data_IF_228539548932
#
_entry.id   IF_228539548932
#
_cell.length_a   1.000
_cell.length_b   1.000
_cell.length_c   1.000
_cell.angle_alpha   90.00
_cell.angle_beta   90.00
_cell.angle_gamma   90.00
#
_symmetry.space_group_name_H-M   'P 1'
#
loop_
_entity.id
_entity.type
_entity.pdbx_description
1 polymer ?
#
# COMPACT_ATOMS: atom_id res chain seq x y z
N UNK A 1 4.02 -42.53 -5.30
CA UNK A 1 3.31 -41.40 -5.53
C UNK A 1 3.73 -41.06 -7.18
N UNK A 2 2.60 -41.60 -7.90
CA UNK A 2 2.81 -41.55 -9.25
C UNK A 2 3.02 -39.81 -9.66
N UNK A 3 3.63 -40.16 -10.80
CA UNK A 3 3.72 -38.71 -11.62
C UNK A 3 2.64 -38.39 -12.04
N UNK A 4 1.84 -38.57 -12.05
CA UNK A 4 0.44 -38.14 -12.77
C UNK A 4 -0.24 -37.44 -11.52
N UNK A 5 0.04 -37.77 -10.17
CA UNK A 5 -0.60 -36.84 -9.23
C UNK A 5 0.06 -35.89 -8.72
N UNK A 6 1.50 -35.96 -9.47
CA UNK A 6 2.09 -34.50 -9.17
C UNK A 6 1.94 -33.45 -10.57
N UNK A 7 1.74 -33.99 -11.68
CA UNK A 7 0.93 -33.18 -12.23
C UNK A 7 -0.59 -32.50 -12.11
N UNK A 8 -1.30 -33.74 -11.90
CA UNK A 8 -2.83 -32.88 -11.22
C UNK A 8 -3.02 -31.90 -9.97
N UNK A 9 -1.82 -32.24 -9.19
CA UNK A 9 -1.56 -31.54 -7.91
C UNK A 9 -1.21 -30.26 -8.51
N UNK A 10 0.20 -29.61 -9.25
CA UNK A 10 0.12 -28.56 -9.89
C UNK A 10 -1.01 -27.51 -11.11
N UNK A 11 -1.33 -28.45 -11.52
CA UNK A 11 -2.68 -27.65 -12.23
C UNK A 11 -3.76 -27.45 -11.16
N UNK A 12 -4.19 -28.32 -10.24
CA UNK A 12 -4.90 -27.57 -9.26
C UNK A 12 -4.12 -26.38 -8.38
N UNK A 13 -2.91 -26.38 -8.08
CA UNK A 13 -1.98 -25.17 -7.57
C UNK A 13 -2.24 -24.07 -8.51
N UNK A 14 -2.00 -24.08 -9.82
CA UNK A 14 -2.03 -22.93 -10.74
C UNK A 14 -3.28 -22.36 -10.93
N UNK A 15 -4.53 -23.12 -10.94
CA UNK A 15 -5.87 -22.77 -11.41
C UNK A 15 -6.09 -21.95 -9.77
N UNK A 16 -5.93 -22.79 -8.80
CA UNK A 16 -6.57 -21.57 -7.28
C UNK A 16 -5.42 -20.51 -7.22
N UNK A 17 -4.18 -20.49 -7.41
CA UNK A 17 -3.62 -19.35 -8.03
C UNK A 17 -3.84 -18.35 -8.83
N UNK A 18 -4.51 -18.92 -9.93
CA UNK A 18 -4.93 -17.90 -10.94
C UNK A 18 -6.27 -17.19 -10.42
N UNK A 19 -7.43 -17.86 -10.21
CA UNK A 19 -8.32 -17.63 -9.28
C UNK A 19 -8.12 -16.67 -7.90
N UNK A 20 -6.97 -17.14 -7.15
CA UNK A 20 -7.02 -16.17 -6.12
C UNK A 20 -6.15 -14.52 -6.63
N UNK A 21 -5.44 -14.72 -7.82
CA UNK A 21 -4.69 -13.45 -7.95
C UNK A 21 -6.18 -12.61 -8.55
N UNK A 22 -6.79 -13.24 -9.81
CA UNK A 22 -8.22 -12.40 -10.08
C UNK A 22 -8.97 -11.65 -8.92
N UNK A 23 -9.36 -12.71 -7.94
CA UNK A 23 -10.03 -11.77 -6.82
C UNK A 23 -9.49 -10.96 -6.15
N UNK A 24 -7.99 -11.11 -5.91
CA UNK A 24 -7.27 -9.91 -5.31
C UNK A 24 -7.27 -8.70 -6.19
N UNK A 25 -7.32 -9.22 -7.50
CA UNK A 25 -7.19 -7.48 -8.65
C UNK A 25 -8.27 -6.55 -8.25
N UNK A 26 -9.65 -7.75 -8.29
CA UNK A 26 -11.16 -7.45 -8.19
C UNK A 26 -11.33 -6.88 -6.97
N UNK A 27 -10.54 -7.14 -5.76
CA UNK A 27 -10.90 -6.80 -4.66
C UNK A 27 -10.27 -5.06 -4.82
N UNK A 28 -9.03 -5.29 -5.26
CA UNK A 28 -8.42 -3.80 -5.01
C UNK A 28 -8.81 -2.78 -5.90
N UNK A 29 -9.39 -3.39 -7.21
CA UNK A 29 -9.99 -2.21 -7.95
C UNK A 29 -11.27 -1.88 -7.74
N UNK A 30 -12.30 -2.78 -6.95
CA UNK A 30 -13.63 -2.26 -6.34
C UNK A 30 -13.25 -1.44 -4.79
N UNK A 31 -12.52 -1.71 -3.67
CA UNK A 31 -11.61 -1.22 -3.24
C UNK A 31 -11.56 0.46 -3.67
N UNK A 32 -10.08 0.41 -4.25
CA UNK A 32 -9.96 1.89 -4.45
C UNK A 32 -11.14 2.97 -5.51
N UNK A 33 -12.03 2.16 -5.90
CA UNK A 33 -12.80 3.03 -6.27
C UNK A 33 -14.03 3.35 -5.60
N UNK A 34 -14.53 2.49 -4.14
CA UNK A 34 -15.41 2.63 -3.08
C UNK A 34 -14.71 4.20 -2.74
N UNK A 35 -13.70 3.84 -2.02
CA UNK A 35 -12.84 4.71 -1.38
C UNK A 35 -12.68 5.82 -1.50
N UNK A 36 -12.25 5.99 -3.18
CA UNK A 36 -12.52 7.31 -3.72
C UNK A 36 -13.84 8.20 -3.86
N UNK A 37 -14.81 6.97 -4.24
CA UNK A 37 -16.38 7.85 -4.09
C UNK A 37 -16.92 8.29 -2.83
N UNK A 38 -16.10 7.72 -1.84
CA UNK A 38 -16.91 7.75 -0.37
C UNK A 38 -16.38 9.02 0.10
N UNK A 39 -14.72 8.94 -0.35
CA UNK A 39 -13.68 10.26 0.20
C UNK A 39 -14.65 11.43 -0.74
N UNK A 40 -14.96 11.49 -1.63
CA UNK A 40 -15.12 13.07 -2.18
C UNK A 40 -15.98 13.19 -1.26
N UNK A 41 -17.27 12.84 -1.11
CA UNK A 41 -18.26 13.51 -0.05
C UNK A 41 -17.76 13.72 1.22
N UNK A 42 -17.02 13.02 1.93
CA UNK A 42 -16.04 13.44 3.17
C UNK A 42 -15.45 14.82 2.69
N UNK A 43 -14.64 14.60 1.75
CA UNK A 43 -13.67 16.32 1.92
C UNK A 43 -14.47 17.41 1.57
N UNK A 44 -16.37 17.48 0.97
CA UNK A 44 -17.16 18.25 1.47
C UNK A 44 -17.59 18.42 2.84
N UNK A 45 -17.27 18.28 3.31
CA UNK A 45 -17.59 18.03 5.44
C UNK A 45 -16.23 17.93 5.61
N UNK A 46 -14.88 17.67 5.71
CA UNK A 46 -14.17 17.74 6.02
C UNK A 46 -12.87 19.50 5.81
N UNK A 47 -12.11 19.65 6.48
CA UNK A 47 -11.60 20.89 6.60
C UNK A 47 -10.14 20.83 5.21
N UNK A 48 -9.46 20.75 5.25
CA UNK A 48 -7.70 20.79 4.09
C UNK A 48 -7.07 20.49 5.52
N UNK A 49 -6.92 20.94 6.67
CA UNK A 49 -5.83 20.81 7.44
C UNK A 49 -6.64 19.72 8.46
N UNK A 50 -7.68 19.37 8.97
CA UNK A 50 -8.06 18.34 9.33
C UNK A 50 -7.99 16.57 8.06
N UNK A 51 -8.37 16.78 7.65
CA UNK A 51 -7.43 15.87 6.13
C UNK A 51 -6.14 15.48 5.91
N UNK A 52 -5.56 16.56 6.23
CA UNK A 52 -3.56 17.01 6.09
C UNK A 52 -3.74 15.74 7.26
N UNK A 53 -3.74 16.19 8.39
CA UNK A 53 -3.40 15.66 9.64
C UNK A 53 -3.30 14.32 9.41
N UNK A 54 -5.11 13.91 9.32
CA UNK A 54 -5.28 12.44 9.01
C UNK A 54 -4.67 11.49 7.76
N UNK A 55 -4.82 12.30 6.49
CA UNK A 55 -3.97 11.56 5.52
C UNK A 55 -2.32 12.06 5.23
N UNK A 56 -1.62 12.26 5.85
CA UNK A 56 -0.45 12.58 5.84
C UNK A 56 0.08 12.50 7.05
N UNK A 57 0.09 12.87 8.36
CA UNK A 57 0.28 12.64 9.24
C UNK A 57 0.30 11.40 10.77
N UNK A 58 -1.15 10.87 10.11
CA UNK A 58 -1.71 9.20 10.94
C UNK A 58 -1.34 8.50 10.20
N UNK A 59 -1.42 8.62 8.82
CA UNK A 59 -1.52 7.68 7.72
C UNK A 59 0.19 7.29 7.73
N UNK A 60 0.89 8.00 7.82
CA UNK A 60 2.18 7.81 7.63
C UNK A 60 2.72 7.42 9.32
N UNK A 61 2.10 7.84 10.17
CA UNK A 61 2.46 6.83 11.57
C UNK A 61 1.85 5.50 11.62
N UNK A 62 0.70 4.88 11.29
CA UNK A 62 0.64 3.54 10.88
C UNK A 62 1.56 3.05 9.97
N UNK A 63 1.81 3.39 8.54
CA UNK A 63 2.53 2.64 7.51
C UNK A 63 3.98 2.52 8.23
N UNK A 64 4.50 3.87 8.76
CA UNK A 64 5.77 3.55 9.43
C UNK A 64 5.82 2.54 10.66
N UNK A 65 4.81 1.97 11.67
CA UNK A 65 4.70 1.16 12.20
C UNK A 65 4.59 -0.13 11.76
N UNK A 66 3.94 -0.31 10.60
CA UNK A 66 3.51 -1.69 10.14
C UNK A 66 4.45 -1.87 9.17
N UNK A 67 5.45 -1.20 8.34
CA UNK A 67 6.73 -1.41 7.24
C UNK A 67 7.38 -2.11 8.14
N UNK A 68 7.95 -0.90 9.23
CA UNK A 68 9.51 -1.35 10.10
C UNK A 68 9.15 -2.49 10.41
N UNK A 69 8.13 -3.22 11.10
CA UNK A 69 7.87 -4.80 12.29
C UNK A 69 7.61 -5.31 11.68
N UNK A 70 6.55 -5.59 10.26
CA UNK A 70 6.37 -6.04 9.10
C UNK A 70 6.87 -7.17 8.33
N UNK A 71 7.26 -6.15 7.15
CA UNK A 71 7.14 -6.10 5.50
C UNK A 71 8.25 -7.06 5.53
N UNK A 72 9.71 -6.86 6.11
CA UNK A 72 10.39 -7.87 6.15
C UNK A 72 10.64 -8.94 6.66
N UNK A 73 9.84 -9.50 7.55
CA UNK A 73 9.84 -10.85 7.79
C UNK A 73 8.40 -11.53 7.07
N UNK A 74 7.55 -10.55 6.46
CA UNK A 74 6.41 -11.20 5.87
C UNK A 74 6.69 -11.78 4.27
N UNK A 75 7.86 -10.69 3.86
CA UNK A 75 8.84 -11.36 2.82
C UNK A 75 9.36 -12.86 3.08
N UNK A 76 9.56 -13.15 4.12
CA UNK A 76 10.85 -14.31 3.96
C UNK A 76 9.63 -15.36 4.20
N UNK A 77 8.91 -15.04 5.14
CA UNK A 77 7.69 -15.96 5.91
C UNK A 77 6.65 -16.59 4.79
N UNK A 78 6.33 -15.93 3.62
CA UNK A 78 5.46 -16.14 3.01
C UNK A 78 6.09 -17.18 1.97
N UNK A 79 7.38 -16.96 1.71
CA UNK A 79 8.40 -17.68 0.86
C UNK A 79 8.50 -19.33 1.08
N UNK A 80 8.85 -19.64 2.57
CA UNK A 80 9.37 -20.75 3.14
C UNK A 80 8.43 -21.74 3.02
N UNK A 81 8.18 -22.64 2.46
CA UNK A 81 7.56 -24.05 2.41
C UNK A 81 7.91 -25.48 3.45
N UNK A 82 8.97 -25.14 4.46
CA UNK A 82 9.58 -26.42 4.63
C UNK A 82 9.08 -26.59 5.98
N UNK A 83 8.68 -25.89 6.94
CA UNK A 83 7.86 -26.10 8.02
C UNK A 83 6.82 -24.79 8.67
N UNK A 84 5.80 -25.64 8.89
CA UNK A 84 4.69 -24.47 9.80
C UNK A 84 5.06 -23.97 10.87
N UNK A 85 5.24 -24.67 11.88
CA UNK A 85 5.60 -24.49 13.11
C UNK A 85 7.05 -23.26 13.38
N UNK A 86 8.14 -23.31 12.24
CA UNK A 86 8.99 -22.18 12.43
C UNK A 86 8.45 -20.94 11.51
N UNK A 87 7.52 -21.12 10.88
CA UNK A 87 7.23 -19.84 10.00
C UNK A 87 5.89 -19.01 11.29
N UNK A 88 5.37 -20.02 12.08
CA UNK A 88 4.05 -19.11 13.29
C UNK A 88 5.21 -19.07 14.02
N UNK A 89 6.06 -19.13 14.74
CA UNK A 89 6.61 -19.04 15.80
C UNK A 89 8.09 -17.87 15.33
N UNK A 90 8.30 -17.82 13.93
CA UNK A 90 8.97 -16.46 13.82
C UNK A 90 7.95 -15.23 13.27
N UNK A 91 6.70 -15.55 13.12
CA UNK A 91 5.57 -14.70 12.66
C UNK A 91 5.34 -13.63 13.58
N UNK A 92 5.30 -14.34 15.00
CA UNK A 92 5.43 -13.60 16.19
C UNK A 92 6.24 -12.09 16.89
N UNK A 93 7.34 -12.02 15.63
CA UNK A 93 8.55 -11.38 16.28
C UNK A 93 8.04 -9.87 15.50
N UNK A 94 7.48 -9.44 14.58
CA UNK A 94 6.59 -8.81 14.53
C UNK A 94 5.52 -8.05 14.87
N UNK A 95 5.06 -8.89 15.71
CA UNK A 95 3.92 -8.63 16.60
C UNK A 95 4.45 -8.23 17.69
N UNK A 96 6.02 -8.46 18.57
CA UNK A 96 6.40 -8.09 19.81
C UNK A 96 7.49 -6.77 19.07
N UNK A 97 7.99 -6.80 18.40
CA UNK A 97 8.76 -5.44 17.60
C UNK A 97 7.47 -4.68 17.40
N UNK A 98 6.69 -5.05 17.16
CA UNK A 98 5.64 -4.16 16.61
C UNK A 98 5.03 -3.35 17.75
N UNK A 99 5.03 -3.89 18.71
CA UNK A 99 4.59 -3.38 20.19
C UNK A 99 5.44 -2.02 20.76
N UNK A 100 7.00 -2.52 20.28
CA UNK A 100 8.18 -1.56 20.89
C UNK A 100 7.77 -0.05 19.64
N UNK A 101 7.58 -0.80 18.53
CA UNK A 101 7.47 0.43 17.45
C UNK A 101 6.63 1.05 17.60
N UNK A 102 5.63 0.65 17.97
CA UNK A 102 4.03 1.48 18.22
C UNK A 102 4.53 2.32 19.12
N UNK A 103 4.59 1.99 20.46
CA UNK A 103 5.08 2.72 21.80
C UNK A 103 6.00 4.08 21.62
N UNK A 104 6.93 3.83 20.93
CA UNK A 104 8.02 4.73 20.47
C UNK A 104 7.45 5.80 19.23
N UNK A 105 6.72 5.27 18.56
CA UNK A 105 6.16 6.30 17.00
C UNK A 105 5.02 7.16 17.75
N UNK A 106 4.01 6.64 18.82
CA UNK A 106 2.84 7.08 19.07
C UNK A 106 3.74 8.31 20.04
N UNK A 107 4.88 7.49 21.18
CA UNK A 107 5.11 8.54 21.98
C UNK A 107 6.05 10.22 21.44
N UNK A 108 6.38 9.54 20.36
CA UNK A 108 6.96 10.26 19.41
C UNK A 108 6.38 11.68 19.25
N UNK A 109 5.27 11.00 18.38
CA UNK A 109 4.11 11.91 17.84
C UNK A 109 3.21 12.93 18.59
N UNK A 110 3.17 12.06 19.98
CA UNK A 110 2.37 12.98 21.05
C UNK A 110 2.95 13.76 21.77
N UNK A 111 5.02 13.80 21.87
CA UNK A 111 5.66 14.67 22.10
C UNK A 111 5.61 15.96 21.59
N UNK A 112 5.84 15.98 19.69
CA UNK A 112 5.51 16.30 19.22
C UNK A 112 4.30 17.41 19.00
N UNK A 113 3.21 17.20 19.67
CA UNK A 113 2.11 18.06 19.74
C UNK A 113 2.03 19.10 20.15
N UNK A 114 2.07 20.40 19.22
CA UNK A 114 2.00 22.09 20.23
C UNK A 114 0.94 21.80 20.90
N UNK A 115 1.19 22.73 21.52
CA UNK A 115 -0.03 23.34 22.52
C UNK A 115 -1.10 23.92 21.84
N UNK A 116 -0.46 24.84 20.69
CA UNK A 116 -1.70 25.41 19.81
C UNK A 116 -2.55 24.47 18.98
N UNK A 117 -2.17 23.29 18.64
CA UNK A 117 -2.70 22.55 17.46
C UNK A 117 -3.88 22.05 18.50
N UNK A 118 -3.42 21.33 19.71
CA UNK A 118 -3.82 20.93 20.19
C UNK A 118 -5.40 21.44 21.32
N UNK A 119 -5.18 23.23 21.49
CA UNK A 119 -7.07 24.18 21.24
C UNK A 119 -7.68 23.97 20.29
N UNK A 120 -6.56 23.86 18.86
CA UNK A 120 -7.37 23.61 17.57
C UNK A 120 -8.23 22.61 17.71
N UNK A 121 -7.45 21.48 17.60
CA UNK A 121 -7.90 20.34 17.32
C UNK A 121 -8.12 18.92 19.08
N UNK A 122 -8.95 19.56 19.39
CA UNK A 122 -9.27 18.88 20.91
C UNK A 122 -8.84 17.45 21.19
N UNK A 123 -9.13 16.75 20.12
CA UNK A 123 -9.39 15.01 19.71
C UNK A 123 -8.08 14.40 18.95
N UNK A 124 -6.94 15.69 19.19
CA UNK A 124 -6.00 14.92 18.11
C UNK A 124 -5.42 13.89 18.50
N UNK A 125 -4.50 13.83 19.83
CA UNK A 125 -4.16 13.05 21.09
C UNK A 125 -4.52 11.74 21.13
N UNK A 126 -6.27 11.66 20.86
CA UNK A 126 -6.87 10.99 21.08
C UNK A 126 -6.72 9.67 19.29
N UNK A 127 -7.32 10.89 18.57
CA UNK A 127 -6.62 10.41 17.17
C UNK A 127 -5.01 9.21 17.15
N UNK A 128 -4.17 10.03 17.67
CA UNK A 128 -2.58 9.21 17.29
C UNK A 128 -2.70 7.80 18.10
N UNK A 129 -3.39 7.72 19.42
CA UNK A 129 -3.69 6.70 20.10
C UNK A 129 -4.92 5.34 19.26
N UNK A 130 -5.31 6.23 18.75
CA UNK A 130 -6.02 5.30 18.16
C UNK A 130 -5.79 4.47 16.67
N UNK A 131 -5.07 5.26 15.92
CA UNK A 131 -4.03 5.03 15.22
C UNK A 131 -2.86 3.84 15.55
N UNK A 132 -2.46 4.03 16.42
CA UNK A 132 -0.98 3.36 16.97
C UNK A 132 -2.05 2.25 17.57
N UNK A 133 -3.60 2.03 18.19
CA UNK A 133 -4.20 0.36 18.79
C UNK A 133 -4.43 0.43 17.11
N UNK A 134 -5.05 0.75 16.81
CA UNK A 134 -5.34 0.21 14.85
C UNK A 134 -4.16 -0.79 14.30
N UNK A 135 -2.81 -0.08 14.58
CA UNK A 135 -1.80 -0.42 13.85
C UNK A 135 -1.18 -1.83 14.53
N UNK A 136 -1.24 -1.90 15.68
CA UNK A 136 -0.81 -3.07 16.83
C UNK A 136 -1.75 -3.89 16.78
N UNK A 137 -3.21 -3.72 16.30
CA UNK A 137 -3.95 -4.74 15.89
C UNK A 137 -3.89 -5.58 14.94
N UNK A 138 -3.56 -4.81 13.90
CA UNK A 138 -3.24 -5.39 12.03
C UNK A 138 -1.65 -6.14 12.89
N UNK A 139 -0.80 -5.63 13.59
CA UNK A 139 0.36 -6.33 13.75
C UNK A 139 -0.03 -7.67 14.73
N UNK A 140 -1.02 -7.56 15.17
CA UNK A 140 -1.29 -8.70 15.90
C UNK A 140 -1.81 -10.05 15.57
N UNK A 141 -2.95 -9.70 14.14
CA UNK A 141 -3.25 -11.16 13.17
C UNK A 141 -2.13 -11.07 12.54
N UNK A 142 -0.95 -10.34 12.53
CA UNK A 142 0.15 -10.94 11.19
C UNK A 142 0.42 -12.76 11.30
N UNK A 143 0.81 -13.10 12.75
CA UNK A 143 0.93 -14.52 12.11
C UNK A 143 -0.22 -15.36 11.52
N UNK A 144 -1.76 -15.26 11.89
CA UNK A 144 -2.65 -15.45 11.32
C UNK A 144 -2.59 -15.58 9.61
N UNK A 145 -2.27 -14.67 9.21
CA UNK A 145 -2.66 -13.86 8.05
C UNK A 145 -1.02 -14.94 7.50
N UNK A 146 -0.04 -14.84 7.98
CA UNK A 146 0.70 -15.35 7.17
C UNK A 146 0.77 -16.87 7.16
N UNK A 147 0.14 -17.45 7.74
CA UNK A 147 -0.06 -18.76 7.83
C UNK A 147 -1.53 -19.20 6.94
N UNK A 148 -2.46 -18.32 6.78
CA UNK A 148 -3.58 -18.26 5.68
C UNK A 148 -3.04 -18.16 4.30
N UNK A 149 -2.15 -16.94 3.79
CA UNK A 149 -1.39 -17.01 3.14
C UNK A 149 -0.12 -18.41 2.45
N UNK A 150 0.27 -18.89 3.43
CA UNK A 150 1.10 -20.47 3.01
C UNK A 150 0.05 -21.43 3.11
N UNK A 151 -1.03 -21.13 2.99
CA UNK A 151 -1.87 -21.89 2.86
C UNK A 151 -3.06 -21.74 1.86
N UNK A 152 -2.62 -20.70 0.90
CA UNK A 152 -3.26 -20.08 -0.04
C UNK A 152 -4.57 -19.98 0.12
N UNK A 153 -5.64 -19.56 1.45
CA UNK A 153 -6.44 -19.13 1.69
C UNK A 153 -7.01 -17.33 0.81
N UNK A 154 -6.87 -17.68 -0.14
CA UNK A 154 -7.01 -16.21 -1.17
C UNK A 154 -8.60 -15.67 -0.95
N UNK A 155 -9.07 -16.46 -0.98
CA UNK A 155 -10.60 -16.01 -0.52
C UNK A 155 -11.10 -15.67 0.80
N UNK A 156 -10.16 -15.80 2.08
CA UNK A 156 -10.43 -15.71 3.41
C UNK A 156 -10.20 -14.10 3.51
N UNK A 157 -8.91 -14.16 2.61
CA UNK A 157 -7.97 -12.58 2.79
C UNK A 157 -9.38 -11.42 1.96
N UNK A 158 -9.67 -11.77 0.58
CA UNK A 158 -10.82 -11.07 0.35
C UNK A 158 -11.97 -10.87 0.42
N UNK A 159 -11.95 -11.73 1.68
CA UNK A 159 -13.28 -11.43 2.08
C UNK A 159 -13.11 -10.28 3.55
N UNK A 160 -11.89 -10.61 4.55
CA UNK A 160 -11.83 -10.17 5.55
C UNK A 160 -11.27 -8.82 5.40
N UNK A 161 -10.23 -8.35 4.31
CA UNK A 161 -9.37 -7.32 3.78
C UNK A 161 -10.91 -6.46 3.22
N UNK A 162 -11.74 -7.16 2.08
CA UNK A 162 -12.76 -6.43 1.68
C UNK A 162 -13.95 -5.71 2.78
N UNK A 163 -14.40 -6.70 3.47
CA UNK A 163 -14.99 -6.05 4.65
C UNK A 163 -14.63 -4.86 5.43
N UNK A 164 -12.99 -5.46 5.62
CA UNK A 164 -12.56 -4.42 6.76
C UNK A 164 -12.51 -2.61 5.54
N UNK A 165 -12.13 -3.03 4.29
CA UNK A 165 -11.98 -1.56 4.03
C UNK A 165 -13.45 -1.11 3.69
N UNK A 166 -14.45 -1.98 3.18
CA UNK A 166 -15.96 -1.63 2.93
C UNK A 166 -16.50 -0.64 4.49
N UNK A 167 -16.20 -1.43 5.94
CA UNK A 167 -16.91 -0.96 7.26
C UNK A 167 -15.50 0.43 7.19
N UNK A 168 -14.70 0.70 7.00
CA UNK A 168 -13.35 1.80 7.51
C UNK A 168 -14.09 3.15 6.76
N UNK A 169 -14.76 2.77 4.98
CA UNK A 169 -15.24 3.56 4.24
C UNK A 169 -16.36 4.31 4.69
N UNK A 170 -17.39 2.98 5.41
CA UNK A 170 -18.37 3.33 5.30
C UNK A 170 -18.92 4.25 7.18
N UNK A 171 -17.59 3.89 7.83
CA UNK A 171 -17.71 4.29 9.48
C UNK A 171 -17.23 6.05 9.05
N UNK A 172 -15.89 5.96 8.65
CA UNK A 172 -15.40 7.29 8.07
C UNK A 172 -16.86 8.33 7.55
N UNK A 173 -16.76 8.05 6.36
CA UNK A 173 -18.01 8.83 5.80
C UNK A 173 -18.94 8.73 6.67
N UNK A 174 -19.88 8.18 7.26
CA UNK A 174 -20.92 8.56 8.31
C UNK A 174 -20.53 9.45 9.56
N UNK A 175 -19.42 9.12 10.28
CA UNK A 175 -19.01 9.80 11.60
C UNK A 175 -18.38 11.37 10.84
N UNK A 176 -17.79 11.31 9.38
CA UNK A 176 -17.61 12.81 9.17
C UNK A 176 -19.30 13.26 8.78
N UNK A 177 -19.93 12.82 8.31
CA UNK A 177 -21.37 13.86 7.78
C UNK A 177 -22.40 13.82 9.21
N UNK A 178 -22.28 13.13 10.20
CA UNK A 178 -23.02 13.05 11.14
C UNK A 178 -22.19 14.24 12.44
N UNK A 179 -20.87 14.37 12.25
CA UNK A 179 -19.89 14.57 13.26
C UNK A 179 -19.58 15.99 13.01
N UNK A 180 -19.70 16.74 14.04
CA UNK A 180 -18.86 18.31 13.81
C UNK A 180 -17.48 18.69 13.31
N UNK A 181 -17.56 19.73 12.83
CA UNK A 181 -16.08 19.63 11.99
C UNK A 181 -14.75 19.44 13.17
N UNK A 182 -14.79 20.03 14.33
CA UNK A 182 -13.79 19.34 15.33
C UNK A 182 -14.01 17.84 15.52
N UNK A 183 -14.44 16.89 15.19
CA UNK A 183 -14.56 15.70 15.30
C UNK A 183 -13.69 14.68 13.86
N UNK A 184 -13.44 15.45 13.24
CA UNK A 184 -13.12 15.30 11.71
C UNK A 184 -11.97 14.26 11.82
N UNK A 185 -10.70 15.04 12.70
CA UNK A 185 -9.72 14.03 12.82
C UNK A 185 -10.26 12.43 13.32
N UNK A 186 -11.20 12.73 14.21
CA UNK A 186 -11.52 11.53 15.29
C UNK A 186 -12.39 10.31 14.55
N UNK A 187 -12.98 10.91 13.47
CA UNK A 187 -13.70 10.23 12.74
C UNK A 187 -12.71 9.53 11.53
N UNK A 188 -11.94 9.80 11.14
CA UNK A 188 -10.71 8.90 10.34
C UNK A 188 -9.91 7.87 11.84
N UNK A 189 -9.76 8.26 12.93
CA UNK A 189 -9.05 7.51 14.13
C UNK A 189 -10.01 5.91 14.24
N UNK A 190 -11.31 6.37 14.28
CA UNK A 190 -12.25 5.87 14.80
C UNK A 190 -12.50 4.71 13.64
N UNK A 191 -12.31 5.02 12.34
CA UNK A 191 -12.38 4.11 11.36
C UNK A 191 -11.21 3.66 11.06
N UNK A 192 -10.00 3.64 11.10
CA UNK A 192 -8.55 2.99 11.33
C UNK A 192 -8.75 2.20 12.06
N UNK A 193 -9.26 2.43 13.04
CA UNK A 193 -9.43 1.61 14.37
C UNK A 193 -10.37 0.39 14.04
N UNK A 194 -11.74 0.52 13.85
CA UNK A 194 -12.46 -0.56 12.99
C UNK A 194 -11.72 -1.28 12.21
N UNK A 195 -11.17 -0.78 11.22
CA UNK A 195 -10.62 -1.32 10.16
C UNK A 195 -9.72 -2.66 10.76
N UNK A 196 -8.65 -2.43 11.51
CA UNK A 196 -8.02 -3.22 12.49
C UNK A 196 -8.90 -4.34 13.73
N UNK A 197 -9.53 -3.50 13.56
CA UNK A 197 -10.09 -4.66 14.38
C UNK A 197 -11.20 -5.65 13.52
N UNK A 198 -11.48 -5.22 12.81
CA UNK A 198 -12.04 -6.38 11.84
C UNK A 198 -11.18 -7.20 11.44
N UNK A 199 -10.12 -6.76 10.66
CA UNK A 199 -9.39 -7.65 10.53
C UNK A 199 -8.47 -8.61 11.66
N UNK A 200 -8.58 -8.06 12.85
CA UNK A 200 -8.65 -9.05 13.97
C UNK A 200 -9.65 -10.00 14.78
N UNK A 201 -10.28 -9.74 14.11
CA UNK A 201 -12.17 -10.60 14.36
C UNK A 201 -12.31 -11.27 13.06
N UNK A 202 -12.14 -10.93 12.47
CA UNK A 202 -12.03 -11.69 10.71
C UNK A 202 -11.36 -13.04 10.90
N UNK A 203 -9.98 -12.85 10.81
CA UNK A 203 -9.13 -13.96 11.37
C UNK A 203 -9.22 -14.44 12.35
N UNK A 204 -9.05 -13.83 13.16
CA UNK A 204 -8.95 -14.90 14.65
C UNK A 204 -10.59 -15.83 14.20
N UNK A 205 -11.43 -15.18 14.16
CA UNK A 205 -13.23 -15.91 13.90
C UNK A 205 -13.12 -16.72 12.92
N UNK A 206 -12.43 -17.05 12.01
CA UNK A 206 -12.12 -17.80 10.88
C UNK A 206 -11.30 -19.32 11.24
N UNK A 207 -10.24 -18.90 12.34
CA UNK A 207 -9.12 -20.00 12.45
C UNK A 207 -9.40 -20.81 13.78
N UNK A 208 -10.34 -20.10 14.56
CA UNK A 208 -11.53 -20.81 15.71
C UNK A 208 -12.11 -21.15 15.70
N UNK A 209 -13.04 -21.03 13.90
CA UNK A 209 -14.23 -21.78 13.85
C UNK A 209 -13.39 -22.98 13.06
N UNK A 210 -12.92 -23.04 11.95
CA UNK A 210 -11.75 -23.98 11.78
C UNK A 210 -11.16 -25.11 11.76
N UNK A 211 -10.24 -24.19 12.20
CA UNK A 211 -8.89 -25.40 13.23
C UNK A 211 -9.41 -26.17 14.39
N UNK A 212 -10.56 -25.52 14.89
CA UNK A 212 -10.87 -26.13 16.88
C UNK A 212 -9.69 -26.36 17.36
N UNK A 213 -8.61 -25.83 16.99
CA UNK A 213 -7.60 -26.30 18.00
C UNK A 213 -6.78 -25.06 17.70
N UNK A 214 -6.31 -23.67 18.85
CA UNK A 214 -5.59 -22.97 18.87
C UNK A 214 -4.52 -23.17 18.92
N UNK A 215 -3.94 -24.10 19.73
CA UNK A 215 -2.84 -24.98 20.10
C UNK A 215 -1.64 -25.06 18.81
N UNK A 216 -1.90 -25.26 17.45
CA UNK A 216 -1.60 -25.44 16.52
C UNK A 216 -0.95 -23.89 16.04
N UNK A 217 -1.67 -23.12 16.36
CA UNK A 217 -1.79 -21.44 16.25
C UNK A 217 -0.90 -20.80 17.14
N UNK A 218 -0.26 -21.60 18.24
CA UNK A 218 0.77 -20.55 18.95
C UNK A 218 1.99 -21.25 18.83
N UNK A 219 3.26 -20.51 19.40
CA UNK A 219 4.35 -21.05 19.21
C UNK A 219 4.66 -21.83 20.27
N UNK A 220 5.79 -22.83 19.70
CA UNK A 220 5.88 -24.54 19.92
C UNK A 220 6.98 -24.64 19.79
N UNK A 221 8.09 -25.10 20.81
CA UNK A 221 9.38 -25.45 20.60
C UNK A 221 9.86 -26.76 19.80
N UNK A 222 10.40 -26.46 18.50
CA UNK A 222 10.78 -27.60 17.42
C UNK A 222 11.85 -28.42 17.69
N UNK A 223 11.44 -29.94 18.03
CA UNK A 223 12.64 -30.59 18.10
C UNK A 223 12.56 -31.44 16.52
N UNK A 224 13.98 -30.92 16.42
CA UNK A 224 14.63 -31.62 14.87
C UNK A 224 14.43 -33.03 15.15
N UNK A 225 14.38 -33.98 14.01
CA UNK A 225 14.32 -35.42 14.23
C UNK A 225 15.43 -35.77 14.36
N UNK A 226 16.85 -35.34 13.75
CA UNK A 226 18.09 -35.68 13.16
C UNK A 226 19.22 -34.81 13.98
N UNK A 227 18.88 -33.59 14.87
CA UNK A 227 19.68 -33.28 16.23
C UNK A 227 19.25 -33.26 17.30
N UNK A 228 19.39 -33.32 18.67
CA UNK A 228 19.25 -33.22 19.69
C UNK A 228 19.29 -31.61 20.48
N UNK A 229 18.75 -30.87 19.74
CA UNK A 229 18.60 -29.65 19.82
C UNK A 229 17.09 -29.29 19.50
N UNK A 230 17.04 -28.39 21.00
CA UNK A 230 15.24 -27.60 20.68
C UNK A 230 15.38 -26.38 20.37
N UNK A 231 14.96 -26.06 19.16
CA UNK A 231 15.09 -23.98 19.06
C UNK A 231 13.74 -24.07 18.71
N UNK A 232 13.97 -22.43 18.88
CA UNK A 232 12.24 -21.58 19.19
C UNK A 232 12.59 -21.23 17.45
N UNK A 233 13.59 -20.54 17.24
CA UNK A 233 13.60 -19.86 15.60
C UNK A 233 14.79 -20.39 15.03
N UNK A 234 14.42 -20.85 13.81
CA UNK A 234 15.65 -21.05 12.90
C UNK A 234 16.27 -19.77 12.30
N UNK A 235 17.90 -20.14 12.64
CA UNK A 235 18.72 -19.15 12.78
C UNK A 235 18.65 -18.49 10.94
N UNK A 236 18.57 -19.27 9.93
CA UNK A 236 19.01 -18.99 8.41
C UNK A 236 17.43 -18.01 8.44
N UNK A 237 16.41 -18.51 8.68
CA UNK A 237 15.08 -17.60 8.36
C UNK A 237 14.96 -16.36 9.23
N UNK A 238 15.55 -16.27 10.33
CA UNK A 238 15.53 -14.95 11.43
C UNK A 238 16.60 -14.28 10.80
N UNK A 239 18.08 -14.70 10.36
CA UNK A 239 19.03 -14.00 9.65
C UNK A 239 18.30 -12.92 8.52
N UNK A 240 18.41 -13.75 7.63
CA UNK A 240 17.26 -13.81 6.35
C UNK A 240 16.19 -12.72 6.63
N UNK A 241 15.45 -12.92 8.01
CA UNK A 241 14.43 -11.37 8.03
C UNK A 241 14.86 -11.06 8.31
N UNK A 242 15.75 -10.67 9.11
CA UNK A 242 16.40 -9.04 9.82
C UNK A 242 17.36 -8.61 8.81
N UNK A 243 17.96 -9.15 7.83
CA UNK A 243 18.37 -8.24 6.61
C UNK A 243 17.05 -7.68 5.88
N UNK A 244 15.95 -8.44 5.21
CA UNK A 244 15.01 -7.96 4.76
C UNK A 244 14.27 -6.57 5.68
N UNK A 245 14.52 -6.53 6.89
CA UNK A 245 13.65 -5.66 7.07
C UNK A 245 14.69 -4.56 7.14
N UNK A 246 15.97 -4.58 7.41
CA UNK A 246 16.98 -3.39 6.95
C UNK A 246 16.30 -3.03 5.63
N UNK A 247 16.44 -4.01 4.50
CA UNK A 247 16.23 -4.09 3.17
C UNK A 247 14.55 -2.95 3.02
N UNK A 248 14.08 -3.29 3.99
CA UNK A 248 12.97 -2.57 3.74
C UNK A 248 12.90 -1.10 4.74
N UNK A 249 13.61 -0.82 5.84
CA UNK A 249 13.59 0.03 6.21
C UNK A 249 14.13 1.12 5.26
N UNK A 250 14.86 1.07 4.38
CA UNK A 250 15.83 1.78 3.64
C UNK A 250 14.47 1.86 2.47
N UNK A 251 13.87 1.05 2.02
CA UNK A 251 12.96 0.77 1.17
C UNK A 251 11.55 2.04 1.37
N UNK A 252 11.28 1.90 2.98
CA UNK A 252 10.24 2.52 3.52
C UNK A 252 10.53 4.19 3.02
N UNK A 253 11.81 4.81 3.65
CA UNK A 253 12.45 6.11 3.64
C UNK A 253 12.08 6.47 2.59
N UNK A 254 12.70 5.84 1.09
CA UNK A 254 12.36 6.12 -0.23
C UNK A 254 10.87 6.20 -0.85
N UNK A 255 10.23 5.27 -0.08
CA UNK A 255 9.16 5.32 -0.85
C UNK A 255 7.41 6.11 -0.25
N UNK A 256 7.99 6.75 1.10
CA UNK A 256 7.14 7.32 2.33
C UNK A 256 8.02 9.37 2.39
N UNK A 257 9.30 9.03 1.81
CA UNK A 257 9.99 9.98 1.86
C UNK A 257 9.47 11.60 1.72
N UNK A 258 8.80 11.52 0.24
CA UNK A 258 7.42 12.63 0.41
C UNK A 258 6.82 12.84 1.25
N UNK A 259 6.28 12.52 1.95
CA UNK A 259 5.34 12.30 2.81
C UNK A 259 6.25 13.11 4.67
N UNK A 260 7.24 11.87 4.71
CA UNK A 260 8.32 12.42 5.78
C UNK A 260 8.46 13.85 5.74
N UNK A 261 8.87 14.48 4.58
CA UNK A 261 9.65 16.08 3.86
C UNK A 261 8.44 16.58 4.35
N UNK A 262 7.35 16.51 3.71
CA UNK A 262 6.03 17.52 3.96
C UNK A 262 5.81 17.66 5.19
N UNK A 263 5.76 16.61 5.85
CA UNK A 263 5.27 16.41 7.26
C UNK A 263 6.30 17.09 8.47
N UNK A 264 7.28 17.17 7.59
CA UNK A 264 8.80 18.08 8.66
C UNK A 264 8.31 19.63 8.58
N UNK A 265 8.59 19.77 7.02
CA UNK A 265 9.00 21.41 6.38
C UNK A 265 7.69 22.25 6.22
N UNK A 266 6.22 21.20 5.84
CA UNK A 266 5.24 22.28 5.46
C UNK A 266 4.23 22.12 6.93
N UNK A 267 3.37 23.45 6.52
CA UNK A 267 1.87 23.99 7.03
C UNK A 267 1.18 22.66 7.15
N UNK A 268 -0.18 22.67 8.31
CA UNK A 268 -1.13 21.51 8.12
C UNK A 268 -1.94 21.73 6.48
N UNK A 269 -1.86 23.13 6.44
CA UNK A 269 -2.70 23.16 5.41
C UNK A 269 -2.40 22.78 3.99
N UNK A 270 -0.83 22.85 4.11
CA UNK A 270 0.09 22.57 2.75
C UNK A 270 -0.32 21.18 2.75
N UNK A 271 0.44 20.47 3.63
CA UNK A 271 0.02 19.16 4.33
C UNK A 271 -1.82 17.75 3.41
N UNK A 272 -2.73 19.11 3.74
CA UNK A 272 -4.09 18.96 3.37
C UNK A 272 -3.76 18.89 1.48
N UNK A 273 -3.42 19.89 1.15
CA UNK A 273 -3.30 20.31 -0.10
C UNK A 273 -2.40 19.20 -1.11
N UNK A 274 -1.43 18.96 -0.64
CA UNK A 274 -0.96 17.77 -1.34
C UNK A 274 -1.07 16.26 -0.48
N UNK A 275 -1.58 16.05 0.91
CA UNK A 275 -2.36 14.89 0.47
C UNK A 275 -3.67 14.42 -0.63
N UNK A 276 -4.52 15.84 -0.42
CA UNK A 276 -5.68 16.02 -1.92
C UNK A 276 -4.97 15.39 -2.73
N UNK A 277 -3.58 16.21 -3.39
CA UNK A 277 -3.16 16.49 -4.71
C UNK A 277 -2.57 14.76 -4.90
N UNK A 278 -1.88 14.26 -4.38
CA UNK A 278 -1.27 12.81 -4.16
C UNK A 278 -2.75 11.74 -4.51
N UNK A 279 -3.38 12.29 -3.47
CA UNK A 279 -4.97 10.73 -3.91
C UNK A 279 -5.60 11.00 -5.27
N UNK A 280 -5.60 12.65 -5.64
CA UNK A 280 -6.67 12.50 -6.84
C UNK A 280 -5.72 12.74 -7.97
N UNK A 281 -4.24 13.18 -7.60
CA UNK A 281 -3.81 13.52 -9.31
C UNK A 281 -3.17 11.79 -9.50
N UNK A 282 -3.19 11.44 -8.59
CA UNK A 282 -2.68 10.33 -8.97
C UNK A 282 -3.66 8.64 -9.17
N UNK A 283 -5.01 9.45 -9.33
CA UNK A 283 -6.16 8.37 -10.26
C UNK A 283 -5.95 7.82 -11.27
N UNK A 284 -5.36 9.04 -11.98
CA UNK A 284 -5.37 8.13 -13.79
C UNK A 284 -4.12 7.86 -13.63
N UNK A 285 -2.86 7.69 -13.01
CA UNK A 285 -1.91 6.96 -13.03
C UNK A 285 -2.16 5.61 -12.69
N UNK A 286 -3.04 5.72 -11.44
CA UNK A 286 -2.96 4.19 -10.80
C UNK A 286 -4.62 2.66 -11.55
N UNK A 287 -5.23 4.19 -12.21
CA UNK A 287 -6.67 3.21 -12.82
C UNK A 287 -6.51 3.33 -14.63
N UNK A 288 -5.79 4.21 -14.94
CA UNK A 288 -5.31 4.35 -16.53
C UNK A 288 -3.84 3.58 -16.85
N UNK A 289 -3.20 4.67 -16.47
CA UNK A 289 -1.41 4.10 -16.76
C UNK A 289 -1.03 2.34 -16.18
N UNK A 290 -1.33 2.12 -14.99
CA UNK A 290 -0.65 1.09 -14.15
C UNK A 290 -1.35 0.09 -14.96
N UNK A 291 -2.50 -0.23 -15.60
CA UNK A 291 -2.89 -1.29 -15.81
C UNK A 291 -2.30 -1.33 -17.59
N UNK A 292 -2.39 -0.10 -18.45
CA UNK A 292 -1.44 -0.09 -19.53
C UNK A 292 -0.27 -0.49 -19.65
N UNK A 293 0.42 0.24 -18.39
CA UNK A 293 1.85 -0.35 -18.64
C UNK A 293 2.10 -1.88 -18.34
N UNK A 294 1.38 -2.42 -17.16
CA UNK A 294 1.88 -3.72 -16.81
C UNK A 294 0.87 -4.58 -17.82
N UNK A 295 0.17 -4.32 -19.09
CA UNK A 295 -0.14 -4.89 -20.10
C UNK A 295 0.75 -4.74 -21.85
N UNK A 296 1.22 -3.94 -21.41
CA UNK A 296 2.12 -3.02 -22.56
C UNK A 296 3.39 -3.84 -21.72
N UNK A 297 4.00 -4.41 -20.73
CA UNK A 297 5.18 -5.09 -20.79
C UNK A 297 4.68 -6.45 -20.87
N UNK A 298 3.62 -7.25 -20.71
CA UNK A 298 3.51 -8.57 -21.04
C UNK A 298 3.21 -8.69 -22.22
N UNK A 299 2.98 -7.65 -23.27
CA UNK A 299 2.80 -7.72 -24.66
C UNK A 299 4.37 -7.56 -25.52
N UNK A 300 5.26 -7.21 -24.59
CA UNK A 300 6.40 -6.51 -24.88
C UNK A 300 7.51 -7.73 -25.09
N UNK A 301 7.08 -8.32 -23.61
CA UNK A 301 8.12 -9.84 -23.36
C UNK A 301 7.33 -11.03 -24.38
N UNK A 302 6.02 -10.55 -24.65
CA UNK A 302 6.02 -12.00 -25.97
C UNK A 302 6.23 -12.08 -26.90
N UNK A 303 6.20 -10.51 -27.60
CA UNK A 303 6.15 -10.10 -29.08
C UNK A 303 7.68 -10.74 -29.28
N UNK A 304 9.12 -10.63 -28.21
CA UNK A 304 10.43 -9.80 -28.37
C UNK A 304 10.74 -11.16 -27.71
N UNK A 305 10.49 -12.59 -28.03
CA UNK A 305 11.34 -13.77 -27.74
C UNK A 305 12.24 -13.97 -28.76
N UNK A 306 11.77 -13.69 -29.79
CA UNK A 306 12.76 -13.99 -30.86
C UNK A 306 13.54 -13.00 -30.90
N UNK A 307 14.92 -12.56 -30.35
CA UNK A 307 15.38 -11.23 -30.53
C UNK A 307 15.74 -10.60 -32.38
N UNK A 308 15.43 -11.92 -32.73
CA UNK A 308 16.11 -11.50 -34.37
C UNK A 308 15.15 -11.16 -35.29
N UNK A 309 13.86 -11.66 -35.05
CA UNK A 309 12.38 -11.12 -35.99
C UNK A 309 12.39 -9.74 -35.90
N UNK A 310 12.98 -9.11 -37.33
CA UNK A 310 12.18 -7.77 -37.68
C UNK A 310 10.68 -7.54 -37.83
N UNK A 311 9.89 -8.59 -38.17
CA UNK A 311 8.60 -8.20 -38.03
C UNK A 311 8.02 -7.99 -36.37
N UNK A 312 8.52 -8.60 -35.51
CA UNK A 312 7.88 -8.78 -34.50
C UNK A 312 9.02 -7.23 -33.65
N UNK A 313 9.91 -6.78 -34.02
CA UNK A 313 10.35 -5.40 -33.93
C UNK A 313 9.75 -4.21 -34.37
N UNK A 314 9.04 -4.32 -35.59
CA UNK A 314 8.58 -3.03 -36.16
C UNK A 314 7.27 -3.43 -35.29
N UNK A 315 6.62 -4.45 -35.34
CA UNK A 315 5.25 -4.32 -34.48
C UNK A 315 5.79 -4.06 -33.11
N UNK A 316 6.72 -4.38 -31.95
CA UNK A 316 7.02 -3.80 -30.78
C UNK A 316 7.08 -2.02 -31.13
N UNK A 317 7.87 -1.44 -32.12
CA UNK A 317 8.13 -0.25 -32.27
C UNK A 317 6.83 0.56 -32.14
N UNK A 318 5.73 0.42 -33.30
CA UNK A 318 4.78 0.83 -33.43
C UNK A 318 4.09 0.75 -32.16
N UNK A 319 3.79 -0.37 -31.96
CA UNK A 319 2.96 -0.48 -30.37
C UNK A 319 3.53 0.11 -29.42
N UNK A 320 4.76 0.47 -29.14
CA UNK A 320 5.23 1.55 -28.24
C UNK A 320 5.30 2.95 -28.65
N UNK A 321 5.59 3.72 -30.06
CA UNK A 321 5.05 4.88 -30.08
C UNK A 321 4.29 4.88 -30.15
N UNK A 322 2.84 4.28 -30.91
CA UNK A 322 1.06 4.23 -30.92
C UNK A 322 0.65 4.59 -28.78
N UNK A 323 1.80 4.16 -28.27
CA UNK A 323 1.41 4.19 -26.76
C UNK A 323 1.99 5.68 -26.25
N UNK A 324 3.07 6.90 -26.87
CA UNK A 324 3.64 6.94 -26.26
C UNK A 324 2.93 8.09 -26.80
N UNK A 325 2.29 8.13 -27.94
CA UNK A 325 1.60 9.17 -28.72
C UNK A 325 0.11 9.36 -27.46
N UNK A 326 -0.34 8.36 -27.40
CA UNK A 326 -1.56 8.40 -26.46
C UNK A 326 -1.40 8.85 -25.40
N UNK A 327 -0.54 8.79 -24.54
CA UNK A 327 -0.09 9.69 -23.23
C UNK A 327 0.18 10.79 -23.58
N UNK A 328 0.78 11.33 -24.52
CA UNK A 328 1.15 12.79 -25.00
C UNK A 328 -0.29 13.40 -25.24
N UNK A 329 -0.99 12.57 -26.42
CA UNK A 329 -2.21 13.54 -26.64
C UNK A 329 -3.02 13.46 -25.53
N UNK A 330 -3.13 12.31 -24.55
CA UNK A 330 -4.13 12.53 -23.37
C UNK A 330 -3.39 13.36 -22.17
N UNK A 331 -2.03 13.47 -22.00
CA UNK A 331 -1.36 14.72 -21.41
C UNK A 331 -1.44 15.86 -22.14
N UNK A 332 -1.51 16.24 -23.07
CA UNK A 332 -1.95 17.72 -24.12
C UNK A 332 -3.29 18.25 -23.00
N UNK A 333 -4.56 17.71 -23.39
CA UNK A 333 -5.60 17.04 -22.54
C UNK A 333 -5.75 17.70 -21.47
N UNK A 334 -5.00 16.89 -20.46
CA UNK A 334 -4.88 17.28 -18.83
C UNK A 334 -4.25 18.54 -19.19
N UNK A 335 -3.18 19.10 -19.19
CA UNK A 335 -2.38 20.36 -19.50
C UNK A 335 -3.60 21.49 -19.47
N UNK A 336 -4.12 21.36 -20.96
CA UNK A 336 -5.60 22.30 -21.37
C UNK A 336 -6.78 22.58 -20.36
N UNK A 337 -7.30 21.34 -20.42
CA UNK A 337 -7.80 21.78 -19.16
C UNK A 337 -7.54 21.90 -17.49
N UNK A 338 -6.35 21.82 -17.14
CA UNK A 338 -6.50 22.15 -16.18
C UNK A 338 -5.64 23.58 -15.87
N UNK A 339 -4.81 23.92 -16.37
CA UNK A 339 -4.89 25.45 -16.58
C UNK A 339 -6.17 26.63 -16.41
N UNK A 340 -6.93 26.08 -16.79
CA UNK A 340 -8.38 26.72 -16.88
C UNK A 340 -9.32 26.34 -16.33
N UNK A 341 -9.81 24.96 -15.86
CA UNK A 341 -10.67 24.58 -15.55
C UNK A 341 -10.45 23.61 -13.71
N UNK A 342 -9.15 23.68 -13.58
CA UNK A 342 -8.75 23.07 -12.40
C UNK A 342 -9.79 23.08 -11.15
N UNK A 343 -9.93 24.59 -10.91
CA UNK A 343 -10.44 25.83 -9.92
C UNK A 343 -12.04 24.82 -9.78
N UNK A 344 -12.19 24.92 -10.73
CA UNK A 344 -14.11 24.73 -11.32
C UNK A 344 -14.26 23.12 -10.91
N UNK A 345 -13.03 22.01 -11.51
CA UNK A 345 -12.75 20.98 -10.77
C UNK A 345 -12.90 20.34 -9.54
N UNK A 346 -12.01 21.57 -8.85
CA UNK A 346 -11.86 21.08 -7.40
C UNK A 346 -13.31 22.12 -6.84
N UNK A 347 -13.77 22.53 -7.08
CA UNK A 347 -15.08 23.16 -6.68
C UNK A 347 -16.19 22.21 -6.76
N UNK A 348 -16.35 21.78 -8.02
CA UNK A 348 -16.95 20.50 -8.40
C UNK A 348 -17.08 19.08 -7.33
N UNK A 349 -15.77 18.62 -7.12
CA UNK A 349 -15.42 17.52 -6.73
C UNK A 349 -15.63 17.60 -5.21
N UNK A 350 -14.46 18.41 -4.15
CA UNK A 350 -14.46 19.21 -3.07
C UNK A 350 -14.82 20.25 -2.56
N UNK A 351 -15.57 20.94 -3.58
CA UNK A 351 -16.29 22.60 -2.76
C UNK A 351 -15.10 23.78 -2.46
N UNK A 352 -16.10 24.65 -1.98
CA UNK A 352 -15.44 25.70 -2.61
C UNK A 352 -14.61 26.06 -1.63
N UNK A 353 -14.51 25.69 -0.38
CA UNK A 353 -13.46 25.51 0.70
C UNK A 353 -12.27 25.34 -0.09
N UNK A 354 -12.19 24.09 -0.80
CA UNK A 354 -11.15 23.41 -1.47
C UNK A 354 -10.37 24.62 -2.38
N UNK A 355 -11.34 25.21 -3.05
CA UNK A 355 -11.17 25.43 -4.43
C UNK A 355 -10.63 27.01 -4.18
N UNK A 356 -10.71 27.29 -3.24
CA UNK A 356 -10.29 29.03 -2.77
C UNK A 356 -8.67 28.79 -1.68
N UNK A 357 -8.33 27.24 -2.09
CA UNK A 357 -6.88 26.99 -1.11
C UNK A 357 -5.83 27.28 -2.90
N UNK A 358 -5.39 26.74 -2.05
CA UNK A 358 -3.72 26.37 -2.85
C UNK A 358 -4.14 25.30 -3.97
N UNK A 359 -5.05 24.34 -3.26
CA UNK A 359 -5.13 23.10 -3.86
C UNK A 359 -5.42 22.98 -5.57
N UNK A 360 -6.26 24.10 -6.42
CA UNK A 360 -6.20 23.99 -7.74
C UNK A 360 -4.83 24.61 -7.99
N UNK A 361 -4.58 25.06 -7.62
CA UNK A 361 -3.05 25.11 -8.53
C UNK A 361 -1.80 23.89 -8.38
N UNK A 362 -1.87 23.68 -7.12
CA UNK A 362 -1.10 22.46 -6.98
C UNK A 362 -2.00 21.17 -7.65
N UNK A 363 -2.64 21.19 -8.12
CA UNK A 363 -3.30 19.96 -9.09
C UNK A 363 -3.37 20.66 -10.34
N UNK A 364 -3.04 22.02 -10.61
CA UNK A 364 -2.52 22.18 -12.02
C UNK A 364 -1.25 21.68 -12.08
N UNK A 365 -0.07 21.77 -11.65
CA UNK A 365 1.30 21.46 -11.71
C UNK A 365 1.16 19.79 -11.77
N UNK A 366 0.27 19.61 -10.94
CA UNK A 366 0.45 17.54 -11.50
C UNK A 366 0.14 17.62 -12.39
N UNK A 367 -1.26 17.87 -13.02
CA UNK A 367 -1.59 17.41 -14.47
C UNK A 367 -0.63 17.98 -15.44
N UNK A 368 -0.14 18.79 -15.09
CA UNK A 368 1.90 18.99 -16.55
C UNK A 368 2.41 18.29 -16.41
N UNK A 369 2.46 17.11 -14.96
CA UNK A 369 3.49 16.13 -14.73
C UNK A 369 2.93 14.51 -15.07
N UNK A 370 1.45 14.47 -15.30
CA UNK A 370 1.17 13.02 -15.84
C UNK A 370 1.64 12.71 -17.33
N UNK A 371 1.50 13.56 -18.23
CA UNK A 371 2.49 12.75 -19.66
C UNK A 371 3.71 12.63 -19.11
N UNK A 372 4.33 13.33 -18.39
CA UNK A 372 5.89 12.48 -18.12
C UNK A 372 6.33 11.41 -17.27
N UNK A 373 4.85 11.11 -16.76
CA UNK A 373 4.91 10.03 -15.85
C UNK A 373 4.01 8.90 -16.90
N UNK A 374 3.25 9.23 -17.72
CA UNK A 374 2.67 8.35 -18.51
C UNK A 374 4.24 7.70 -19.24
N UNK A 375 4.61 8.21 -19.88
CA UNK A 375 5.66 8.12 -21.11
C UNK A 375 6.97 7.16 -20.21
N UNK A 376 6.93 7.57 -18.80
CA UNK A 376 8.27 7.38 -18.12
C UNK A 376 7.62 5.86 -18.13
N UNK A 377 6.40 5.59 -17.42
CA UNK A 377 5.57 3.77 -17.25
C UNK A 377 5.96 3.13 -18.25
N UNK A 378 5.67 3.43 -19.82
CA UNK A 378 5.73 2.44 -20.85
C UNK A 378 6.62 2.08 -20.88
N UNK A 379 7.37 3.21 -21.02
CA UNK A 379 8.89 3.29 -21.50
C UNK A 379 9.60 2.48 -20.68
N UNK A 380 9.55 2.31 -19.09
CA UNK A 380 10.19 1.58 -18.16
C UNK A 380 9.70 0.19 -18.50
N UNK A 381 8.26 -0.11 -18.61
CA UNK A 381 7.78 -1.19 -19.14
C UNK A 381 8.26 -2.10 -19.98
N UNK A 382 8.97 -1.31 -21.54
CA UNK A 382 9.39 -1.79 -22.39
C UNK A 382 10.79 -2.28 -21.94
N UNK A 383 11.83 -1.35 -21.41
CA UNK A 383 12.82 -1.75 -20.57
C UNK A 383 12.79 -3.22 -20.37
N UNK A 384 12.07 -2.90 -18.86
CA UNK A 384 11.76 -4.04 -18.29
C UNK A 384 11.76 -5.40 -19.07
N UNK A 385 10.77 -5.54 -20.02
CA UNK A 385 10.71 -6.56 -20.65
C UNK A 385 11.74 -6.99 -21.49
N UNK A 386 12.19 -6.67 -21.66
CA UNK A 386 13.38 -6.84 -22.67
C UNK A 386 14.79 -6.76 -22.35
N UNK A 387 15.57 -6.18 -21.29
CA UNK A 387 17.02 -6.03 -20.59
C UNK A 387 17.17 -7.29 -20.32
N UNK A 388 18.57 -7.05 -20.09
CA UNK A 388 19.52 -8.15 -19.44
C UNK A 388 19.19 -7.82 -17.78
N UNK A 389 19.55 -8.95 -17.10
CA UNK A 389 19.72 -8.87 -15.64
C UNK A 389 20.69 -7.85 -15.37
N UNK A 390 21.76 -7.32 -16.14
CA UNK A 390 22.68 -6.26 -15.61
C UNK A 390 21.96 -5.12 -16.27
N UNK A 391 21.51 -4.71 -17.33
CA UNK A 391 20.28 -3.43 -17.28
C UNK A 391 19.53 -3.07 -16.38
N UNK A 392 18.97 -4.03 -16.02
CA UNK A 392 17.79 -4.13 -14.55
C UNK A 392 18.89 -3.77 -13.39
N UNK A 393 19.52 -4.05 -13.27
CA UNK A 393 20.22 -3.49 -11.83
C UNK A 393 20.82 -2.22 -12.43
N UNK A 394 21.18 -1.74 -13.61
CA UNK A 394 22.02 -0.31 -13.29
C UNK A 394 20.92 0.74 -13.96
N UNK A 395 19.61 0.25 -13.94
CA UNK A 395 18.15 1.54 -14.33
C UNK A 395 18.23 1.15 -12.78
N UNK A 396 17.62 0.01 -11.86
CA UNK A 396 17.11 -0.09 -10.60
C UNK A 396 18.07 1.28 -9.81
N UNK A 397 19.46 1.16 -10.02
CA UNK A 397 20.72 2.09 -9.06
C UNK A 397 20.43 3.72 -9.24
N UNK A 398 19.97 3.56 -10.43
CA UNK A 398 20.13 5.28 -11.42
C UNK A 398 18.22 5.11 -10.74
N UNK A 399 17.30 4.59 -11.03
CA UNK A 399 16.33 5.04 -10.45
C UNK A 399 16.18 5.36 -8.91
N UNK A 400 16.97 4.27 -7.72
CA UNK A 400 17.23 4.81 -6.54
C UNK A 400 18.28 6.48 -6.27
N UNK A 401 19.49 6.17 -7.01
CA UNK A 401 19.84 7.45 -6.57
C UNK A 401 18.81 8.93 -7.84
N UNK A 402 18.58 8.77 -8.13
CA UNK A 402 17.37 10.08 -8.92
C UNK A 402 16.68 10.42 -8.19
N UNK A 403 16.12 9.36 -8.03
CA UNK A 403 15.30 9.23 -6.73
C UNK A 403 15.21 9.60 -5.06
N UNK A 404 16.49 9.26 -4.60
CA UNK A 404 17.21 10.21 -3.68
C UNK A 404 16.90 11.47 -3.31
N UNK A 405 17.61 11.88 -5.42
CA UNK A 405 18.12 13.17 -5.47
C UNK A 405 17.12 14.41 -5.79
N UNK A 406 16.11 13.88 -6.52
CA UNK A 406 14.91 14.55 -6.65
C UNK A 406 13.87 14.29 -5.60
N UNK A 407 13.94 14.22 -4.71
CA UNK A 407 13.08 13.90 -3.30
C UNK A 407 13.25 15.75 -2.47
N UNK A 408 14.62 15.67 -2.44
CA UNK A 408 15.24 17.14 -2.38
C UNK A 408 14.96 18.52 -2.88
N UNK A 409 14.44 18.43 -3.84
CA UNK A 409 13.72 19.79 -4.29
C UNK A 409 12.38 19.49 -4.42
#
# INVERSE_FOLDING_TARGET
>A
MSEKSKIEDKEDLLSSTAKGASYLIMLQFISRMLTFSLNQIVLRHTSPDAFGIASVNLELLASTILFISREGFRAVLTRSTKNQQQIINLAYIPTCLGLATTTLCCGYYLSTITSNESAIYPYYRTSVILYGLASFLELSVEPLFIFALNKMYFQLRVTVEGTAVILRCFVTFGLTLYGKKEYSILSFAIAQFVYGLTMMLGYFGYFVYKERSINTLLPRKIKDASEKSEYWFEKTLLHLGITMTKQSLLKHVLTEGDKMLISVLSTDSDKGVYGFVVNYGSLIARILFQPLEETGRTFFSKILTDKQDIVARQTASNFLMTFIQFHILLGFLFICFATNYTSTLVDLLAGSTWSKSDAPTVLAIYCMYVPFMGVNGITEGFVQAVATKQDLNRLSYFMELWGLSLQIW
#
